data_IF_261297812460
#
_entry.id   IF_261297812460
#
_cell.length_a   1.000
_cell.length_b   1.000
_cell.length_c   1.000
_cell.angle_alpha   90.00
_cell.angle_beta   90.00
_cell.angle_gamma   90.00
#
_symmetry.space_group_name_H-M   'P 1'
#
loop_
_entity.id
_entity.type
_entity.pdbx_description
1 polymer ?
#
# COMPACT_ATOMS: atom_id res chain seq x y z
N UNK A 1 -1.31 11.15 -20.07
CA UNK A 1 -2.48 11.44 -18.45
C UNK A 1 -1.32 12.29 -17.69
N UNK A 2 0.37 12.04 -17.01
CA UNK A 2 1.02 12.79 -16.26
C UNK A 2 0.45 14.45 -16.86
N UNK A 3 1.08 14.51 -18.30
CA UNK A 3 1.79 15.56 -18.88
C UNK A 3 0.39 16.41 -18.95
N UNK A 4 -0.53 15.64 -19.03
CA UNK A 4 -1.62 16.72 -19.14
C UNK A 4 -2.36 17.37 -18.01
N UNK A 5 -2.53 16.42 -16.80
CA UNK A 5 -2.83 16.70 -15.89
C UNK A 5 -1.74 17.84 -15.29
N UNK A 6 -0.30 18.06 -15.52
CA UNK A 6 0.61 18.96 -14.84
C UNK A 6 0.02 20.03 -15.62
N UNK A 7 -0.32 20.25 -17.10
CA UNK A 7 -0.39 21.31 -17.60
C UNK A 7 -2.10 22.11 -17.34
N UNK A 8 -3.07 21.28 -17.27
CA UNK A 8 -4.70 21.86 -17.09
C UNK A 8 -4.13 22.49 -15.27
N UNK A 9 -3.38 21.87 -14.19
CA UNK A 9 -3.24 22.59 -13.15
C UNK A 9 -2.35 23.64 -12.95
N UNK A 10 -1.71 24.19 -13.79
CA UNK A 10 -0.76 24.88 -14.20
C UNK A 10 -1.43 26.21 -14.90
N UNK A 11 -2.56 25.93 -15.90
CA UNK A 11 -3.51 26.50 -16.03
C UNK A 11 -4.74 26.90 -15.04
N UNK A 12 -4.55 26.62 -13.66
CA UNK A 12 -5.55 26.71 -12.82
C UNK A 12 -6.90 25.74 -11.96
N UNK A 13 -6.43 24.37 -13.23
CA UNK A 13 -7.94 23.92 -13.26
C UNK A 13 -7.43 22.98 -11.96
N UNK A 14 -8.79 22.14 -11.23
CA UNK A 14 -8.57 20.80 -10.62
C UNK A 14 -7.36 19.60 -10.73
N UNK A 15 -7.17 19.23 -10.00
CA UNK A 15 -6.11 18.08 -10.73
C UNK A 15 -7.57 16.95 -10.84
N UNK A 16 -6.79 16.27 -12.09
CA UNK A 16 -7.71 14.97 -12.79
C UNK A 16 -7.10 13.75 -11.42
N UNK A 17 -8.76 13.29 -11.45
CA UNK A 17 -8.93 11.91 -11.38
C UNK A 17 -8.55 10.53 -11.89
N UNK A 18 -8.63 9.37 -11.20
CA UNK A 18 -8.96 8.03 -11.99
C UNK A 18 -9.42 6.88 -10.52
N UNK A 19 -10.11 5.90 -11.11
CA UNK A 19 -10.47 4.84 -10.14
C UNK A 19 -9.22 4.59 -9.63
N UNK A 20 -9.75 4.11 -8.21
CA UNK A 20 -8.11 3.18 -7.72
C UNK A 20 -8.35 1.48 -8.29
N UNK A 21 -9.74 1.45 -8.52
CA UNK A 21 -10.02 -0.24 -9.34
C UNK A 21 -11.18 0.05 -9.93
N UNK A 22 -11.08 -0.89 -11.24
CA UNK A 22 -12.42 -0.95 -12.26
C UNK A 22 -12.39 -2.73 -12.45
N UNK A 23 -13.53 -3.36 -12.76
CA UNK A 23 -13.91 -4.19 -13.25
C UNK A 23 -13.58 -4.58 -14.68
N UNK A 24 -13.00 -3.23 -15.53
CA UNK A 24 -13.13 -3.51 -16.42
C UNK A 24 -11.43 -2.87 -16.64
N UNK A 25 -10.61 -4.45 -17.47
CA UNK A 25 -9.50 -3.87 -17.38
C UNK A 25 -8.50 -2.59 -18.38
N UNK A 26 -9.69 -2.31 -19.34
CA UNK A 26 -9.09 -1.10 -19.88
C UNK A 26 -9.38 0.40 -19.37
N UNK A 27 -9.94 0.17 -18.48
CA UNK A 27 -10.46 1.41 -17.91
C UNK A 27 -8.77 1.92 -16.71
N UNK A 28 -8.13 3.20 -17.22
CA UNK A 28 -7.03 3.22 -16.76
C UNK A 28 -7.38 3.54 -14.77
N UNK A 29 -6.87 2.54 -14.04
CA UNK A 29 -6.93 2.49 -12.46
C UNK A 29 -5.45 2.55 -11.81
N UNK A 30 -5.64 2.99 -10.45
CA UNK A 30 -4.30 3.00 -10.06
C UNK A 30 -3.58 1.48 -9.61
N UNK A 31 -4.66 0.61 -9.26
CA UNK A 31 -4.72 -0.73 -9.22
C UNK A 31 -5.22 -1.73 -10.17
N UNK A 32 -4.53 -2.21 -10.82
CA UNK A 32 -4.95 -2.87 -12.13
C UNK A 32 -5.59 -4.35 -11.56
N UNK A 33 -5.01 -5.64 -10.57
CA UNK A 33 -5.62 -6.23 -10.12
C UNK A 33 -6.90 -6.74 -10.23
N UNK A 34 -7.80 -8.00 -10.53
CA UNK A 34 -9.07 -8.56 -10.19
C UNK A 34 -8.87 -8.45 -8.56
N UNK A 35 -8.09 -9.01 -7.91
CA UNK A 35 -7.83 -9.28 -6.79
C UNK A 35 -8.52 -7.79 -5.99
N UNK A 36 -7.58 -6.67 -6.12
CA UNK A 36 -7.61 -5.11 -5.91
C UNK A 36 -9.45 -4.54 -5.94
N UNK A 37 -9.95 -4.96 -7.19
CA UNK A 37 -11.46 -4.63 -8.10
C UNK A 37 -12.11 -5.36 -6.44
N UNK A 38 -12.25 -6.53 -6.13
CA UNK A 38 -12.83 -7.24 -5.47
C UNK A 38 -13.18 -6.69 -4.00
N UNK A 39 -11.47 -6.67 -3.51
CA UNK A 39 -11.28 -6.04 -2.10
C UNK A 39 -12.05 -4.96 -1.94
N UNK A 40 -11.86 -3.44 -2.97
CA UNK A 40 -12.41 -2.01 -2.41
C UNK A 40 -13.87 -2.04 -2.93
N UNK A 41 -14.24 -3.00 -3.59
CA UNK A 41 -15.81 -3.33 -3.86
C UNK A 41 -16.33 -3.51 -2.93
N UNK A 42 -15.91 -5.02 -1.51
CA UNK A 42 -16.09 -4.95 -0.02
C UNK A 42 -15.95 -4.04 0.57
N UNK A 43 -14.86 -3.02 -0.07
CA UNK A 43 -14.51 -2.24 1.39
C UNK A 43 -15.48 -0.91 1.41
N UNK A 44 -15.77 -0.42 0.23
CA UNK A 44 -16.83 0.61 -0.13
C UNK A 44 -17.91 0.42 0.73
N UNK A 45 -18.36 -0.83 0.37
CA UNK A 45 -19.93 -1.58 1.27
C UNK A 45 -19.86 -1.39 2.85
N UNK A 46 -18.56 -1.26 3.03
CA UNK A 46 -18.25 -0.99 4.92
C UNK A 46 -18.33 0.68 5.37
N UNK A 47 -17.90 1.30 4.44
CA UNK A 47 -17.19 2.53 4.31
C UNK A 47 -18.05 3.77 3.79
N UNK A 48 -19.50 3.40 3.88
CA UNK A 48 -20.86 4.12 3.00
C UNK A 48 -20.71 5.09 3.41
N UNK A 49 -20.21 6.43 2.15
CA UNK A 49 -20.16 7.65 2.49
C UNK A 49 -18.44 8.57 2.76
N UNK A 50 -17.78 7.89 3.34
CA UNK A 50 -16.07 7.82 4.17
C UNK A 50 -15.25 7.85 2.93
N UNK A 51 -15.67 6.62 2.07
CA UNK A 51 -14.39 6.12 0.92
C UNK A 51 -15.24 6.34 -0.43
N UNK A 52 -14.03 6.84 -1.16
CA UNK A 52 -14.45 6.99 -2.95
C UNK A 52 -13.33 6.24 -3.70
N UNK A 53 -13.98 5.83 -4.66
CA UNK A 53 -13.15 4.69 -5.49
C UNK A 53 -12.46 5.91 -6.58
N UNK A 54 -10.79 6.57 -5.81
CA UNK A 54 -10.81 8.34 -6.72
C UNK A 54 -9.53 8.42 -6.20
N UNK A 55 -8.65 8.51 -7.01
CA UNK A 55 -6.61 8.79 -6.88
C UNK A 55 -6.37 9.99 -7.62
N UNK A 56 -6.29 11.07 -7.29
CA UNK A 56 -5.69 12.12 -8.19
C UNK A 56 -3.99 11.81 -8.92
N UNK A 57 -4.43 11.94 -10.35
CA UNK A 57 -3.22 11.81 -11.54
C UNK A 57 -1.87 12.07 -10.83
N UNK A 58 -1.97 13.26 -10.01
CA UNK A 58 -0.74 14.14 -9.11
C UNK A 58 0.07 12.98 -8.40
N UNK A 59 -0.91 12.27 -7.57
CA UNK A 59 -0.31 11.43 -6.58
C UNK A 59 -0.04 10.15 -7.05
N UNK A 60 -0.85 9.81 -8.28
CA UNK A 60 -0.38 8.79 -9.17
C UNK A 60 1.24 8.90 -9.62
N UNK A 61 1.49 10.19 -10.20
CA UNK A 61 2.68 10.29 -10.78
C UNK A 61 3.76 10.80 -9.49
N UNK A 62 3.40 11.31 -8.44
CA UNK A 62 4.57 11.22 -7.15
C UNK A 62 4.60 9.83 -6.79
N UNK A 63 3.58 8.97 -6.33
CA UNK A 63 4.01 7.55 -6.08
C UNK A 63 5.17 6.68 -7.21
N UNK A 64 5.63 7.17 -8.13
CA UNK A 64 5.91 6.81 -9.56
C UNK A 64 7.70 6.67 -8.95
N UNK A 65 7.99 8.09 -8.38
CA UNK A 65 8.98 8.50 -7.49
C UNK A 65 9.11 8.12 -6.49
N UNK A 66 8.50 7.89 -5.47
CA UNK A 66 8.64 7.39 -4.26
C UNK A 66 8.99 5.73 -3.84
N UNK A 67 9.78 6.16 -3.29
CA UNK A 67 10.68 4.76 -2.52
C UNK A 67 10.40 4.32 -1.19
N UNK A 68 9.79 3.54 -0.71
CA UNK A 68 9.38 3.09 0.69
C UNK A 68 10.88 2.87 1.26
N UNK A 69 11.76 2.25 0.91
CA UNK A 69 12.52 1.30 1.13
C UNK A 69 14.39 2.75 1.10
N UNK A 70 14.15 3.59 0.82
CA UNK A 70 15.60 4.83 0.40
C UNK A 70 16.26 4.61 1.73
N UNK A 71 15.40 4.89 2.89
CA UNK A 71 15.89 4.99 4.08
C UNK A 71 15.92 3.86 4.98
N UNK A 72 15.64 2.80 4.86
CA UNK A 72 15.13 1.59 5.58
C UNK A 72 16.13 1.64 6.74
N UNK A 73 17.09 1.58 6.48
CA UNK A 73 18.66 1.75 7.86
C UNK A 73 18.25 2.12 8.81
N UNK A 74 17.92 3.78 8.36
CA UNK A 74 17.45 4.71 9.80
C UNK A 74 16.28 4.48 10.26
N UNK A 75 14.88 3.58 10.20
CA UNK A 75 14.26 3.27 10.89
C UNK A 75 14.76 2.44 12.55
N UNK A 76 15.75 1.65 12.41
CA UNK A 76 16.07 1.03 13.68
C UNK A 76 16.19 1.76 15.35
N UNK A 77 15.85 1.50 16.04
CA UNK A 77 15.89 -0.13 16.51
C UNK A 77 14.97 -1.01 16.11
N UNK A 78 13.96 -0.53 15.96
CA UNK A 78 12.29 -1.32 15.68
C UNK A 78 12.13 -0.93 13.93
N UNK A 79 12.17 -2.05 13.94
CA UNK A 79 11.95 -2.70 12.26
C UNK A 79 11.31 -3.29 12.25
N UNK A 80 9.92 -3.84 11.72
CA UNK A 80 9.20 -4.84 11.77
C UNK A 80 8.49 -4.66 10.14
N UNK A 81 8.45 -6.07 9.45
CA UNK A 81 8.49 -6.63 8.38
C UNK A 81 7.75 -7.70 7.93
N UNK A 82 6.08 -7.63 7.75
CA UNK A 82 5.43 -8.55 6.93
C UNK A 82 4.69 -8.18 5.71
N UNK A 83 5.36 -9.15 4.89
CA UNK A 83 5.01 -8.93 3.56
C UNK A 83 4.63 -10.80 3.03
N UNK A 84 3.63 -10.37 1.92
CA UNK A 84 2.94 -11.83 1.15
C UNK A 84 4.23 -12.25 0.13
N UNK A 85 5.26 -10.88 -0.91
CA UNK A 85 6.01 -10.93 -2.01
C UNK A 85 7.25 -10.06 -2.24
N UNK A 86 7.10 -8.86 -1.89
CA UNK A 86 8.32 -7.72 -2.15
C UNK A 86 8.24 -7.01 -0.93
N UNK A 87 9.57 -7.80 -0.18
CA UNK A 87 9.80 -6.88 0.72
C UNK A 87 11.53 -7.35 1.17
N UNK A 88 12.04 -8.55 0.51
CA UNK A 88 13.22 -9.16 1.10
C UNK A 88 14.70 -8.14 0.94
N UNK A 89 14.22 -7.48 -0.19
CA UNK A 89 15.54 -6.28 -0.38
C UNK A 89 15.95 -5.79 0.63
N UNK A 90 14.42 -4.69 1.25
CA UNK A 90 14.28 -3.86 2.36
C UNK A 90 14.77 -4.50 3.50
N UNK A 91 14.14 -6.11 3.86
CA UNK A 91 14.73 -6.26 5.02
C UNK A 91 16.06 -6.70 5.41
N UNK A 92 16.77 -6.97 4.42
CA UNK A 92 18.35 -7.16 3.86
C UNK A 92 18.83 -5.84 4.61
N UNK A 93 18.26 -4.90 4.21
CA UNK A 93 19.19 -3.67 3.98
C UNK A 93 18.67 -3.17 5.42
N UNK A 94 17.45 -2.95 6.43
CA UNK A 94 17.61 -2.79 7.33
C UNK A 94 18.56 -3.69 8.76
N UNK A 95 18.32 -2.44 9.58
CA UNK A 95 19.18 -2.87 10.73
C UNK A 95 18.51 -3.40 11.80
N UNK A 96 19.37 -4.11 12.86
CA UNK A 96 18.84 -4.99 13.90
C UNK A 96 17.87 -3.81 15.06
N UNK A 97 17.55 -4.40 15.66
CA UNK A 97 16.45 -5.70 15.88
C UNK A 97 15.65 -5.98 14.27
N UNK A 98 15.32 -6.64 14.20
CA UNK A 98 14.66 -7.00 13.05
C UNK A 98 13.44 -8.04 12.33
N UNK A 99 12.68 -8.19 12.29
CA UNK A 99 11.81 -9.65 12.41
C UNK A 99 11.57 -9.37 10.63
N UNK A 100 10.97 -10.37 9.60
CA UNK A 100 10.43 -10.52 8.61
C UNK A 100 9.07 -11.92 8.78
N UNK A 101 8.08 -11.55 8.65
CA UNK A 101 6.80 -12.66 8.82
C UNK A 101 6.26 -12.88 6.94
N UNK A 102 6.86 -14.18 6.54
CA UNK A 102 6.35 -14.32 5.60
C UNK A 102 4.78 -14.91 5.02
N UNK A 103 4.04 -14.66 4.80
CA UNK A 103 2.40 -14.90 4.40
C UNK A 103 2.28 -15.64 3.14
N UNK A 104 1.12 -16.84 3.63
CA UNK A 104 0.97 -17.10 2.27
C UNK A 104 -0.91 -16.69 1.90
N UNK A 105 -1.11 -16.35 0.54
CA UNK A 105 -1.96 -15.90 0.39
C UNK A 105 -2.14 -14.68 -0.77
N UNK A 106 -3.19 -14.27 -1.14
CA UNK A 106 -3.65 -12.87 -2.01
C UNK A 106 -2.72 -11.72 -1.12
N UNK A 107 -2.21 -10.66 -2.27
CA UNK A 107 -2.03 -9.10 -1.38
C UNK A 107 -2.65 -8.44 -0.28
N UNK A 108 -4.26 -9.18 -0.86
CA UNK A 108 -5.03 -8.01 0.55
C UNK A 108 -5.45 -9.03 1.54
N UNK A 109 -5.20 -10.11 1.43
CA UNK A 109 -5.14 -11.12 2.50
C UNK A 109 -4.65 -10.81 4.34
N UNK A 110 -3.66 -10.10 4.33
CA UNK A 110 -2.83 -9.55 5.39
C UNK A 110 -3.91 -8.18 5.86
N UNK A 111 -4.71 -7.95 5.33
CA UNK A 111 -6.10 -7.63 5.99
C UNK A 111 -7.19 -7.72 6.78
N UNK A 112 -7.04 -9.07 6.75
CA UNK A 112 -8.35 -9.82 7.10
C UNK A 112 -8.02 -11.30 7.68
N UNK A 113 -8.60 -11.94 8.68
CA UNK A 113 -8.76 -12.90 8.77
C UNK A 113 -7.89 -13.63 9.43
N UNK A 114 -7.35 -14.81 9.09
CA UNK A 114 -5.50 -15.60 9.96
C UNK A 114 -4.72 -14.91 9.16
N UNK A 115 -4.51 -14.28 8.39
CA UNK A 115 -3.24 -13.60 8.00
C UNK A 115 -3.05 -12.39 9.03
N UNK A 116 -4.05 -11.63 9.28
CA UNK A 116 -4.33 -10.89 10.24
C UNK A 116 -4.02 -11.10 11.47
N UNK A 117 -4.70 -11.90 11.54
CA UNK A 117 -4.68 -12.70 13.00
C UNK A 117 -3.10 -13.08 13.29
N UNK A 118 -2.14 -13.45 12.71
CA UNK A 118 -0.99 -13.62 12.88
C UNK A 118 -0.52 -12.37 12.54
N UNK A 119 -0.20 -12.07 11.81
CA UNK A 119 0.47 -10.47 11.44
C UNK A 119 0.87 -9.47 12.24
N UNK A 120 -0.51 -9.30 13.38
CA UNK A 120 -0.57 -8.25 14.35
C UNK A 120 0.04 -8.98 15.39
N UNK A 121 -0.21 -10.05 15.80
CA UNK A 121 0.30 -11.09 16.62
C UNK A 121 1.75 -10.68 16.89
N UNK A 122 2.25 -11.18 15.78
CA UNK A 122 3.66 -11.19 15.54
C UNK A 122 4.14 -9.64 15.25
N UNK A 123 3.57 -8.26 15.31
CA UNK A 123 3.67 -7.14 15.84
C UNK A 123 4.27 -6.86 17.06
N UNK A 124 3.04 -7.59 17.98
CA UNK A 124 2.44 -7.28 19.39
C UNK A 124 3.57 -8.10 20.17
N UNK A 125 4.08 -9.09 19.44
CA UNK A 125 5.54 -9.79 20.37
C UNK A 125 6.70 -9.16 20.30
N UNK A 126 6.85 -8.80 18.88
CA UNK A 126 7.89 -7.73 18.26
C UNK A 126 8.35 -6.67 19.51
N UNK A 127 7.35 -5.86 18.94
CA UNK A 127 7.85 -4.42 20.09
C UNK A 127 7.55 -4.65 21.11
N UNK A 128 6.93 -5.81 22.05
CA UNK A 128 7.11 -5.99 23.51
C UNK A 128 8.28 -6.73 23.91
N UNK A 129 8.69 -7.15 23.21
CA UNK A 129 10.45 -7.95 23.02
C UNK A 129 11.81 -6.49 22.69
N UNK A 130 11.13 -5.40 22.16
CA UNK A 130 11.83 -4.52 21.26
C UNK A 130 12.12 -3.04 22.21
N UNK A 131 10.50 -2.94 22.42
CA UNK A 131 10.25 -1.79 23.20
C UNK A 131 10.60 -1.17 24.26
N UNK A 132 11.23 -0.26 24.74
CA UNK A 132 12.65 -0.10 25.83
C UNK A 132 10.79 0.96 27.00
#
# INVERSE_FOLDING_TARGET
MFTGDRLARAAGQAAATIPVSDVNPLVPTSLKSAEAFAFYTKWESKLEGKWKNEVMVRSLEASHSYDPALFIERIAPVTFIACVDVSLAAYHKARDPKQLVLLLGGHFEVYSGPNFALTSSKQVEFLQENSL
#
